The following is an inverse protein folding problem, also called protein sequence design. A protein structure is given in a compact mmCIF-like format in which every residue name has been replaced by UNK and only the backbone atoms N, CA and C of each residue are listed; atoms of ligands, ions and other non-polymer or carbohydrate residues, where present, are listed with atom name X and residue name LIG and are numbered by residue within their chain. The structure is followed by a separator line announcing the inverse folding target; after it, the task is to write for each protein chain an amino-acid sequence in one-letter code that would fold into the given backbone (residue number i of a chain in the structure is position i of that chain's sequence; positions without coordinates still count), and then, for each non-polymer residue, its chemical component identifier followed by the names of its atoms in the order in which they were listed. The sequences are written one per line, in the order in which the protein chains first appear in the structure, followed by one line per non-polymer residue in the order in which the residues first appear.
data_IF_775607418840
#
_entry.id   IF_775607418840
#
_cell.length_a   1.000
_cell.length_b   1.000
_cell.length_c   1.000
_cell.angle_alpha   90.00
_cell.angle_beta   90.00
_cell.angle_gamma   90.00
#
_symmetry.space_group_name_H-M   'P 1'
#
loop_
_entity.id
_entity.type
_entity.pdbx_description
1 polymer ?
#
# COMPACT_ATOMS: atom_id res chain seq x y z
N UNK A 1 -13.03 7.57 10.39
CA UNK A 1 -12.42 6.99 9.22
C UNK A 1 -12.81 5.41 8.88
N UNK A 2 -13.49 5.03 7.96
CA UNK A 2 -13.79 3.26 7.10
C UNK A 2 -12.61 2.57 6.96
N UNK A 3 -12.20 1.38 7.34
CA UNK A 3 -10.83 0.95 6.99
C UNK A 3 -10.61 1.19 5.28
N UNK A 4 -11.62 1.40 4.43
CA UNK A 4 -11.16 1.77 3.20
C UNK A 4 -10.66 3.01 2.92
N UNK A 5 -11.11 3.93 3.51
CA UNK A 5 -10.51 5.14 3.25
C UNK A 5 -9.17 5.25 4.33
N UNK A 6 -8.95 4.50 4.81
CA UNK A 6 -7.28 4.34 6.25
C UNK A 6 -6.71 3.89 4.93
N UNK A 7 -6.92 2.61 4.04
CA UNK A 7 -6.01 1.89 3.05
C UNK A 7 -5.79 2.72 2.15
N UNK A 8 -7.09 3.55 1.47
CA UNK A 8 -6.76 4.42 -0.19
C UNK A 8 -5.98 5.84 0.58
N UNK A 9 -5.77 6.38 1.36
CA UNK A 9 -4.56 7.02 2.11
C UNK A 9 -3.63 6.28 2.45
N UNK A 10 -3.30 5.18 3.00
CA UNK A 10 -1.76 4.63 2.94
C UNK A 10 -1.50 4.79 1.69
N UNK A 11 -2.34 3.60 0.80
CA UNK A 11 -1.90 3.44 -0.63
C UNK A 11 -1.13 4.79 -1.71
N UNK A 12 -1.58 5.61 -1.16
CA UNK A 12 -1.35 7.26 -1.58
C UNK A 12 0.24 7.18 -1.10
N UNK A 13 0.05 7.17 -0.05
CA UNK A 13 1.69 7.84 0.64
C UNK A 13 2.80 6.35 0.47
N UNK A 14 2.21 5.43 0.10
CA UNK A 14 3.43 3.86 0.06
C UNK A 14 3.59 4.28 -1.36
N UNK A 15 2.64 4.47 -2.38
CA UNK A 15 3.61 4.99 -3.92
C UNK A 15 4.02 6.34 -3.40
N UNK A 16 3.92 6.96 -3.30
CA UNK A 16 4.85 8.43 -2.76
C UNK A 16 6.05 7.72 -2.64
N UNK A 17 6.42 6.70 -1.59
CA UNK A 17 7.71 6.40 -0.94
C UNK A 17 8.25 5.93 -2.32
N UNK A 18 7.28 4.80 -2.97
CA UNK A 18 8.36 4.28 -4.16
C UNK A 18 8.57 5.22 -5.38
N UNK A 19 8.06 6.18 -5.27
CA UNK A 19 8.37 6.93 -6.29
C UNK A 19 9.65 8.32 -5.77
N UNK A 20 9.44 8.89 -4.61
CA UNK A 20 10.71 9.30 -3.72
C UNK A 20 11.42 8.75 -2.84
N UNK A 21 12.82 8.91 -2.50
CA UNK A 21 13.22 8.09 -1.81
C UNK A 21 13.18 9.28 -0.18
N UNK A 22 12.39 10.08 -0.20
CA UNK A 22 12.24 11.02 1.02
C UNK A 22 11.91 10.18 2.15
N UNK A 23 12.60 10.72 3.53
CA UNK A 23 12.11 10.34 4.80
C UNK A 23 10.29 10.37 4.76
N UNK A 24 10.02 9.47 5.35
CA UNK A 24 8.28 9.11 5.45
C UNK A 24 7.86 10.38 5.85
N UNK A 25 8.46 10.88 7.35
CA UNK A 25 8.17 11.79 8.15
C UNK A 25 7.89 13.49 7.44
N UNK A 26 8.67 13.49 6.27
CA UNK A 26 8.44 14.51 5.34
C UNK A 26 6.97 14.26 3.98
N UNK A 27 6.99 13.15 3.84
CA UNK A 27 5.88 12.71 2.77
C UNK A 27 4.28 13.05 4.11
N UNK A 28 4.53 12.81 5.19
CA UNK A 28 3.00 12.68 5.73
C UNK A 28 3.48 14.44 6.28
N UNK A 29 4.07 15.36 6.01
CA UNK A 29 4.02 16.72 6.18
C UNK A 29 3.57 17.66 5.08
N UNK A 30 4.05 16.88 3.70
CA UNK A 30 3.50 16.85 2.23
C UNK A 30 1.93 16.62 2.62
N UNK A 31 1.00 15.52 2.78
CA UNK A 31 0.29 15.29 2.58
C UNK A 31 -0.45 15.69 3.31
N UNK A 32 -0.34 16.04 4.35
CA UNK A 32 -1.38 16.98 5.10
C UNK A 32 -1.60 18.36 5.04
N UNK A 33 -1.11 18.69 4.33
CA UNK A 33 -1.52 19.95 3.08
C UNK A 33 -2.44 19.65 2.24
N UNK A 34 -2.78 18.25 2.12
CA UNK A 34 -3.97 17.94 0.90
C UNK A 34 -5.27 17.71 1.51
N UNK A 35 -6.16 18.17 1.26
CA UNK A 35 -7.34 18.33 1.72
C UNK A 35 -8.05 16.44 2.18
N UNK A 36 -7.87 16.01 0.62
CA UNK A 36 -8.37 15.14 0.83
C UNK A 36 -7.43 13.22 0.90
N UNK A 37 -5.75 14.15 1.79
CA UNK A 37 -5.31 13.15 2.33
C UNK A 37 -5.22 13.61 3.69
N UNK A 38 -5.76 12.19 4.76
CA UNK A 38 -6.05 12.18 6.38
C UNK A 38 -4.89 11.28 6.35
N UNK A 39 -3.46 12.07 7.19
CA UNK A 39 -2.67 11.27 7.99
C UNK A 39 -2.79 11.68 9.34
N UNK A 40 -3.60 10.27 10.09
CA UNK A 40 -3.57 9.67 11.26
C UNK A 40 -2.95 8.55 11.76
N UNK A 41 -3.16 8.31 13.22
CA UNK A 41 -2.36 7.40 13.59
C UNK A 41 -2.47 6.28 12.62
N UNK A 42 -3.98 5.62 12.78
CA UNK A 42 -4.13 4.52 11.71
C UNK A 42 -3.47 4.29 10.76
N UNK A 43 -3.40 5.28 9.54
CA UNK A 43 -3.12 5.52 8.16
C UNK A 43 -1.28 5.05 8.85
N UNK A 44 -1.02 5.67 9.13
CA UNK A 44 0.67 5.62 9.64
C UNK A 44 0.96 4.53 9.97
N UNK A 45 0.16 3.66 11.30
CA UNK A 45 0.14 2.26 11.64
C UNK A 45 0.34 1.68 10.07
N UNK A 46 -0.72 1.40 9.32
CA UNK A 46 -0.82 0.44 8.53
C UNK A 46 0.87 1.24 7.32
N UNK A 47 1.20 2.32 7.33
CA UNK A 47 1.99 2.77 6.30
C UNK A 47 3.39 2.31 6.87
N UNK A 48 3.97 2.33 8.54
CA UNK A 48 4.77 1.97 8.74
C UNK A 48 5.13 0.61 8.31
N UNK A 49 3.81 -0.46 8.72
CA UNK A 49 4.07 -1.72 9.25
C UNK A 49 4.37 -2.26 7.87
N UNK A 50 3.99 -1.86 6.99
CA UNK A 50 3.95 -2.12 5.38
C UNK A 50 5.42 -1.83 4.73
N UNK A 51 5.97 -0.37 5.06
CA UNK A 51 7.57 -0.31 4.63
C UNK A 51 8.20 -1.31 5.39
N UNK A 52 8.11 -1.43 6.43
CA UNK A 52 9.00 -2.37 7.56
C UNK A 52 9.32 -3.70 6.84
N UNK A 53 7.92 -3.99 6.65
CA UNK A 53 8.12 -5.40 5.53
C UNK A 53 7.93 -5.31 4.24
N UNK A 54 8.26 -3.97 3.80
CA UNK A 54 8.38 -4.61 2.29
C UNK A 54 9.35 -5.33 2.08
N UNK A 55 10.58 -5.63 2.54
CA UNK A 55 11.56 -6.30 1.35
C UNK A 55 10.89 -8.10 1.70
N UNK A 56 10.08 -8.69 2.66
CA UNK A 56 9.38 -9.64 3.12
C UNK A 56 8.30 -9.64 1.61
N UNK A 57 7.60 -8.95 1.68
CA UNK A 57 6.45 -8.74 0.90
C UNK A 57 6.85 -9.13 -0.60
N UNK A 58 7.68 -8.03 -0.79
CA UNK A 58 8.02 -8.00 -2.28
C UNK A 58 9.08 -9.34 -2.41
N UNK A 59 9.60 -10.61 -1.80
CA UNK A 59 9.75 -11.59 -1.66
C UNK A 59 8.51 -12.71 -1.60
N UNK A 60 7.42 -12.47 -1.23
CA UNK A 60 6.53 -12.88 -1.48
C UNK A 60 5.41 -12.89 -2.68
N UNK A 61 5.44 -11.83 -3.17
CA UNK A 61 5.03 -10.98 -4.49
C UNK A 61 5.46 -11.44 -5.71
N UNK A 62 6.88 -12.01 -5.34
CA UNK A 62 7.90 -12.14 -6.61
C UNK A 62 7.82 -13.66 -6.86
N UNK A 63 7.36 -14.48 -5.61
CA UNK A 63 7.12 -16.09 -5.41
C UNK A 63 5.84 -16.32 -6.24
N UNK A 64 4.66 -15.56 -6.62
CA UNK A 64 3.58 -15.40 -7.18
C UNK A 64 3.68 -14.79 -8.44
N UNK A 65 4.74 -14.11 -9.34
CA UNK A 65 4.77 -13.57 -10.33
C UNK A 65 5.58 -14.64 -11.53
N UNK A 66 5.34 -15.61 -11.79
CA UNK A 66 5.99 -16.61 -12.82
C UNK A 66 6.64 -15.78 -13.72
N UNK A 67 6.03 -14.70 -14.81
CA UNK A 67 6.64 -13.81 -15.81
C UNK A 67 7.15 -12.78 -15.82
N UNK A 68 6.88 -11.76 -14.67
CA UNK A 68 7.90 -10.66 -14.01
C UNK A 68 8.55 -10.59 -12.99
N UNK A 69 9.71 -9.76 -12.90
CA UNK A 69 10.86 -9.42 -11.70
C UNK A 69 10.11 -8.57 -11.10
N UNK A 70 10.11 -8.19 -9.98
CA UNK A 70 9.56 -7.29 -8.86
C UNK A 70 9.69 -5.79 -9.31
N UNK A 71 10.97 -5.33 -9.98
CA UNK A 71 11.37 -4.53 -10.97
C UNK A 71 10.53 -3.89 -11.98
N UNK A 72 10.03 -5.37 -12.87
CA UNK A 72 9.10 -4.97 -13.51
C UNK A 72 7.26 -4.55 -13.00
N UNK A 73 7.34 -4.50 -11.78
CA UNK A 73 6.01 -4.33 -11.83
C UNK A 73 5.78 -2.63 -11.46
N UNK A 74 4.69 -2.22 -12.54
CA UNK A 74 4.29 -0.90 -12.06
C UNK A 74 4.65 -0.49 -10.67
N UNK A 75 5.12 0.80 -10.24
CA UNK A 75 5.12 1.03 -8.80
C UNK A 75 3.95 1.47 -8.18
N UNK A 76 2.97 2.05 -9.12
CA UNK A 76 1.35 1.88 -8.29
C UNK A 76 0.66 1.05 -8.24
N UNK A 77 1.20 -0.71 -9.25
CA UNK A 77 0.97 -1.54 -8.95
C UNK A 77 1.20 -2.82 -7.79
N UNK A 78 2.46 -2.00 -7.45
CA UNK A 78 3.88 -2.84 -6.28
C UNK A 78 2.79 -2.11 -4.98
N UNK A 79 2.84 -1.02 -5.16
CA UNK A 79 2.00 -0.45 -3.54
C UNK A 79 0.27 -1.34 -3.34
N UNK A 80 0.05 -0.94 -4.24
CA UNK A 80 -1.17 -2.43 -3.88
C UNK A 80 -1.10 -3.57 -3.59
N UNK A 81 -0.17 -4.18 -3.86
CA UNK A 81 -0.10 -5.38 -3.89
C UNK A 81 0.58 -5.22 -2.63
N UNK A 82 1.76 -4.48 -2.26
CA UNK A 82 2.46 -4.50 -0.83
C UNK A 82 0.87 -4.74 0.39
N UNK A 83 0.01 -3.76 0.30
CA UNK A 83 -1.04 -3.43 1.24
C UNK A 83 -2.09 -4.53 1.13
N UNK A 84 -2.21 -5.25 0.02
CA UNK A 84 -2.87 -6.54 -0.05
C UNK A 84 -1.96 -7.65 0.51
N UNK A 85 -1.16 -7.88 0.03
CA UNK A 85 -0.52 -8.86 0.77
C UNK A 85 0.23 -8.70 2.63
N UNK A 86 0.28 -7.99 2.54
CA UNK A 86 -0.22 -7.56 3.85
C UNK A 86 -0.76 -8.05 5.00
N UNK A 87 -2.24 -7.37 4.20
CA UNK A 87 -3.11 -7.63 5.23
C UNK A 87 -3.55 -8.80 5.12
N UNK A 88 -3.37 -10.01 4.22
CA UNK A 88 -3.24 -11.33 4.01
C UNK A 88 -2.93 -11.88 5.15
N UNK A 89 -1.66 -11.43 4.68
CA UNK A 89 -0.26 -12.04 6.07
C UNK A 89 -0.50 -12.16 7.59
N UNK A 90 -0.83 -10.67 7.82
CA UNK A 90 -0.15 -9.67 9.11
C UNK A 90 -1.96 -9.30 9.82
N UNK A 91 -2.80 -8.89 9.12
CA UNK A 91 -3.95 -8.49 9.52
C UNK A 91 -4.61 -9.51 9.72
N UNK A 92 -4.70 -10.03 10.69
CA UNK A 92 -6.24 -10.67 11.18
C UNK A 92 -7.37 -10.81 11.33
N UNK A 93 -7.63 -9.44 11.23
CA UNK A 93 -8.55 -8.72 11.26
C UNK A 93 -9.99 -8.46 9.55
N UNK A 94 -8.59 -8.60 8.86
CA UNK A 94 -9.09 -8.68 7.51
C UNK A 94 -8.87 -9.89 6.87
N UNK A 95 -10.46 -10.16 6.57
CA UNK A 95 -10.58 -11.50 5.39
C UNK A 95 -10.10 -11.59 4.47
N UNK A 96 -9.27 -12.31 4.06
CA UNK A 96 -8.30 -12.51 2.86
C UNK A 96 -9.41 -12.54 1.32
N UNK A 97 -10.77 -12.81 1.48
CA UNK A 97 -11.51 -11.88 0.01
C UNK A 97 -11.66 -10.13 0.34
N UNK A 98 -11.67 -9.82 1.81
CA UNK A 98 -12.04 -8.64 1.42
C UNK A 98 -10.24 -7.67 1.07
N UNK A 99 -9.61 -8.28 1.22
CA UNK A 99 -8.04 -8.04 1.34
C UNK A 99 -7.95 -7.79 -0.24
N UNK A 100 -8.44 -9.26 -1.33
CA UNK A 100 -8.36 -9.35 -2.40
C UNK A 100 -9.27 -8.08 -3.11
N UNK A 101 -10.76 -8.35 -2.64
CA UNK A 101 -11.53 -7.47 -3.47
C UNK A 101 -10.79 -5.63 -3.30
N UNK A 102 -10.67 -5.35 -1.82
CA UNK A 102 -10.30 -3.91 -2.22
C UNK A 102 -8.40 -3.75 -3.00
N UNK A 103 -7.80 -4.73 -2.87
CA UNK A 103 -6.96 -4.74 -4.07
C UNK A 103 -7.20 -4.18 -5.88
N UNK A 104 -8.01 -5.44 -5.84
CA UNK A 104 -9.10 -5.17 -7.19
C UNK A 104 -9.50 -3.98 -7.09
N UNK A 105 -10.52 -3.63 -6.30
CA UNK A 105 -11.00 -2.21 -6.62
C UNK A 105 -9.92 -0.89 -6.71
N UNK A 106 -8.75 -0.84 -5.96
CA UNK A 106 -7.66 -0.03 -6.12
C UNK A 106 -7.11 -0.12 -7.77
N UNK A 107 -7.18 -1.52 -7.90
CA UNK A 107 -6.63 -1.59 -9.42
C UNK A 107 -7.68 -0.61 -10.69
N UNK A 108 -8.83 -1.17 -10.84
CA UNK A 108 -10.24 -0.61 -11.15
C UNK A 108 -9.65 1.18 -11.22
N UNK A 109 -9.67 1.33 -10.35
CA UNK A 109 -9.85 3.37 -10.00
C UNK A 109 -8.29 3.56 -10.90
N UNK A 110 -7.45 3.01 -11.20
CA UNK A 110 -6.22 3.30 -11.58
C UNK A 110 -6.59 2.84 -13.17
N UNK A 111 -7.06 1.99 -13.85
CA UNK A 111 -6.53 1.33 -15.05
C UNK A 111 -7.78 2.27 -15.77
N UNK A 112 -8.53 3.43 -15.33
CA UNK A 112 -10.21 3.91 -16.02
C UNK A 112 -9.47 4.97 -17.31
#
# INVERSE_FOLDING_TARGET
MTRREIRNCAFILIYEKLLRDDPIEELYETADEIEEITVNDSVKILVESVLEKAEELDGKISNYSTTRSITRIPKINLAILRIAFYEILYDDLTPVNVAINEAVLLLSLIHI
#
